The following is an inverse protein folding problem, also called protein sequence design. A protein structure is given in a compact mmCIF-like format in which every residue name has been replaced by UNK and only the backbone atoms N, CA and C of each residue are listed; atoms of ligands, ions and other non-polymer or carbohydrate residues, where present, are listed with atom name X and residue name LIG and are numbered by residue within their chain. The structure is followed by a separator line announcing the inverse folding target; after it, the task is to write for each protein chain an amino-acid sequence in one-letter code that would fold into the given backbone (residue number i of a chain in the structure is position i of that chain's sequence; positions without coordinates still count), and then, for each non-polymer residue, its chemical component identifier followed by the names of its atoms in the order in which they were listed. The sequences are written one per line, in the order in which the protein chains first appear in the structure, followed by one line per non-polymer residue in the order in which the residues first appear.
data_IF_828713935199
#
_entry.id   IF_828713935199
#
_cell.length_a   1.000
_cell.length_b   1.000
_cell.length_c   1.000
_cell.angle_alpha   90.00
_cell.angle_beta   90.00
_cell.angle_gamma   90.00
#
_symmetry.space_group_name_H-M   'P 1'
#
loop_
_entity.id
_entity.type
_entity.pdbx_description
1 polymer ?
#
# COMPACT_ATOMS: atom_id res chain seq x y z
N UNK A 1 30.67 4.01 8.56
CA UNK A 1 29.77 3.36 7.93
C UNK A 1 29.89 4.01 6.32
N UNK A 2 29.91 5.10 6.56
CA UNK A 2 30.71 5.83 4.52
C UNK A 2 28.77 5.59 4.34
N UNK A 3 28.15 5.91 4.66
CA UNK A 3 26.75 6.55 4.39
C UNK A 3 26.16 7.89 4.47
N UNK A 4 25.32 7.96 3.67
CA UNK A 4 24.35 9.64 3.92
C UNK A 4 23.82 9.94 5.00
N UNK A 5 24.52 10.67 5.71
CA UNK A 5 23.05 10.96 7.28
C UNK A 5 22.49 12.08 7.07
N UNK A 6 21.81 12.37 5.91
CA UNK A 6 20.87 13.23 6.04
C UNK A 6 19.98 12.95 4.71
N UNK A 7 20.35 12.04 4.41
CA UNK A 7 18.97 11.31 2.93
C UNK A 7 17.60 10.63 3.75
N UNK A 8 16.72 10.56 2.83
CA UNK A 8 15.74 10.07 3.20
C UNK A 8 15.13 8.72 2.27
N UNK A 9 15.61 8.32 1.00
CA UNK A 9 15.08 7.39 0.63
C UNK A 9 13.87 6.72 0.80
N UNK A 10 14.68 5.72 1.50
CA UNK A 10 14.26 4.99 2.02
C UNK A 10 12.39 4.93 2.36
N UNK A 11 11.96 6.21 2.37
CA UNK A 11 10.19 6.65 2.61
C UNK A 11 9.35 6.45 1.53
N UNK A 12 9.80 6.61 0.13
CA UNK A 12 9.51 7.29 -1.18
C UNK A 12 8.82 5.89 -1.56
N UNK A 13 8.74 4.59 -1.75
CA UNK A 13 7.80 3.52 -1.79
C UNK A 13 6.70 3.43 -1.12
N UNK A 14 7.05 3.70 -0.63
CA UNK A 14 5.89 3.51 1.20
C UNK A 14 4.82 4.61 0.19
N UNK A 15 5.29 5.92 0.58
CA UNK A 15 4.19 7.04 0.24
C UNK A 15 3.53 6.56 -1.38
N UNK A 16 4.14 5.78 -2.15
CA UNK A 16 3.78 5.87 -3.67
C UNK A 16 2.48 4.87 -3.50
N UNK A 17 3.10 3.60 -3.00
CA UNK A 17 1.75 2.60 -2.85
C UNK A 17 1.01 2.98 -1.92
N UNK A 18 0.75 3.78 -0.80
CA UNK A 18 -0.27 4.22 -0.15
C UNK A 18 -1.14 5.17 -0.70
N UNK A 19 -1.03 5.90 -1.83
CA UNK A 19 -1.29 6.44 -2.72
C UNK A 19 -2.65 5.88 -3.64
N UNK A 20 -1.53 5.01 -4.08
CA UNK A 20 -2.33 4.02 -5.17
C UNK A 20 -3.41 3.57 -3.82
N UNK A 21 -3.14 2.32 -3.20
CA UNK A 21 -4.07 2.07 -2.43
C UNK A 21 -5.35 2.82 -1.73
N UNK A 22 -4.96 3.49 -1.09
CA UNK A 22 -5.96 4.67 -0.88
C UNK A 22 -7.27 4.70 -1.59
N UNK A 23 -7.85 5.21 -3.20
CA UNK A 23 -8.37 5.11 -3.48
C UNK A 23 -9.44 3.59 -3.32
N UNK A 24 -8.37 2.74 -3.74
CA UNK A 24 -9.41 1.66 -3.57
C UNK A 24 -9.80 0.75 -2.53
N UNK A 25 -9.51 1.31 -1.26
CA UNK A 25 -10.37 1.48 -0.02
C UNK A 25 -11.67 2.16 0.28
N UNK A 26 -12.25 2.71 -1.07
CA UNK A 26 -13.25 3.01 -1.20
C UNK A 26 -13.87 1.93 -1.61
N UNK A 27 -15.21 2.06 -1.55
CA UNK A 27 -16.42 1.13 -2.14
C UNK A 27 -15.95 -0.26 -1.78
N UNK A 28 -17.08 -1.16 -2.24
CA UNK A 28 -17.53 -2.34 -2.30
C UNK A 28 -17.04 -3.37 -3.28
N UNK A 29 -15.89 -2.95 -4.30
CA UNK A 29 -15.92 -3.85 -5.21
C UNK A 29 -14.23 -4.60 -4.98
N UNK A 30 -13.80 -5.85 -5.10
CA UNK A 30 -12.96 -6.29 -5.24
C UNK A 30 -11.78 -6.28 -6.01
N UNK A 31 -10.93 -5.87 -4.88
CA UNK A 31 -9.45 -5.65 -5.47
C UNK A 31 -8.38 -6.33 -5.97
N UNK A 32 -8.19 -6.48 -7.51
CA UNK A 32 -7.61 -7.89 -7.91
C UNK A 32 -6.12 -6.96 -8.49
N UNK A 33 -5.40 -5.88 -8.21
CA UNK A 33 -4.20 -5.02 -8.76
C UNK A 33 -3.03 -5.27 -8.07
N UNK A 34 -2.98 -6.33 -7.13
CA UNK A 34 -1.78 -6.24 -6.27
C UNK A 34 -1.24 -7.72 -6.60
N UNK A 35 -0.30 -8.16 -6.03
CA UNK A 35 0.03 -8.99 -5.62
C UNK A 35 -1.19 -10.13 -4.50
N UNK A 36 -0.76 -11.22 -4.35
CA UNK A 36 -2.58 -12.44 -3.76
C UNK A 36 -2.47 -11.45 -2.10
N UNK A 37 -1.07 -11.56 -1.52
CA UNK A 37 -1.30 -11.01 0.35
C UNK A 37 -1.75 -9.70 0.25
N UNK A 38 -1.66 -8.84 -0.97
CA UNK A 38 -2.06 -7.03 -0.32
C UNK A 38 -3.94 -7.38 -1.39
N UNK A 39 -3.80 -7.96 -2.07
CA UNK A 39 -5.44 -7.91 -2.23
C UNK A 39 -5.75 -8.87 -1.39
N UNK A 40 -5.52 -9.82 -0.59
CA UNK A 40 -6.68 -10.66 0.18
C UNK A 40 -6.62 -9.97 1.20
N UNK A 41 -5.85 -8.95 1.87
CA UNK A 41 -5.51 -8.01 2.83
C UNK A 41 -6.87 -7.02 2.93
N UNK A 42 -6.90 -6.17 1.39
CA UNK A 42 -7.65 -5.56 1.39
C UNK A 42 -8.82 -5.67 1.35
N UNK A 43 -9.36 -6.89 0.51
CA UNK A 43 -10.89 -7.40 0.59
C UNK A 43 -11.21 -7.60 1.89
N UNK A 44 -10.23 -8.38 3.04
CA UNK A 44 -11.03 -9.07 4.11
C UNK A 44 -11.14 -7.47 4.93
N UNK A 45 -10.50 -6.49 4.91
CA UNK A 45 -10.78 -5.08 5.39
C UNK A 45 -12.06 -4.67 5.19
N UNK A 46 -12.27 -5.00 4.00
CA UNK A 46 -13.52 -4.20 3.22
C UNK A 46 -14.98 -5.24 3.59
N UNK A 47 -14.60 -6.37 3.92
CA UNK A 47 -15.29 -7.48 4.50
C UNK A 47 -16.07 -7.46 5.96
N UNK A 48 -14.87 -6.83 6.53
CA UNK A 48 -14.95 -6.65 8.25
C UNK A 48 -15.49 -5.17 8.74
N UNK A 49 -15.47 -4.30 7.39
CA UNK A 49 -16.30 -2.61 8.38
C UNK A 49 -17.80 -2.74 7.88
#
# INVERSE_FOLDING_TARGET
WNVFSFDQWGVELGKQLANQILPELTGNEEVTSHDSSTNGLINAYKNWR
#
